data_IF_228772334975
#
_entry.id   IF_228772334975
#
_cell.length_a   1.000
_cell.length_b   1.000
_cell.length_c   1.000
_cell.angle_alpha   90.00
_cell.angle_beta   90.00
_cell.angle_gamma   90.00
#
_symmetry.space_group_name_H-M   'P 1'
#
loop_
_entity.id
_entity.type
_entity.pdbx_description
1 polymer ?
#
# COMPACT_ATOMS: atom_id res chain seq x y z
N UNK A 1 -24.30 -6.21 -31.56
CA UNK A 1 -24.09 -6.53 -30.31
C UNK A 1 -23.25 -6.02 -29.74
N UNK A 2 -22.32 -5.72 -30.77
CA UNK A 2 -21.09 -5.37 -30.54
C UNK A 2 -20.53 -4.01 -29.96
N UNK A 3 -21.36 -3.30 -30.66
CA UNK A 3 -20.90 -1.49 -29.90
C UNK A 3 -21.49 -1.16 -28.39
N UNK A 4 -22.98 -1.75 -28.36
CA UNK A 4 -22.94 -1.64 -26.73
C UNK A 4 -22.64 -2.40 -26.00
N UNK A 5 -22.32 -3.67 -26.10
CA UNK A 5 -21.62 -4.51 -25.38
C UNK A 5 -20.20 -4.40 -24.76
N UNK A 6 -19.41 -3.38 -26.06
CA UNK A 6 -17.88 -3.37 -26.35
C UNK A 6 -17.86 -2.19 -25.17
N UNK A 7 -19.00 -1.02 -25.14
CA UNK A 7 -19.23 0.10 -24.17
C UNK A 7 -19.10 -0.44 -23.31
N UNK A 8 -20.40 -1.22 -22.63
CA UNK A 8 -20.49 -1.68 -21.64
C UNK A 8 -19.29 -2.18 -20.68
N UNK A 9 -18.47 -2.98 -21.56
CA UNK A 9 -17.25 -3.76 -20.88
C UNK A 9 -16.04 -2.51 -20.72
N UNK A 10 -16.17 -1.64 -21.57
CA UNK A 10 -15.48 -0.77 -21.11
C UNK A 10 -15.39 0.09 -20.01
N UNK A 11 -16.73 0.45 -19.68
CA UNK A 11 -17.09 1.36 -18.49
C UNK A 11 -17.17 0.16 -17.60
N UNK A 12 -17.10 -0.82 -17.46
CA UNK A 12 -16.96 -1.80 -16.22
C UNK A 12 -15.47 -1.60 -15.84
N UNK A 13 -14.95 -2.01 -16.97
CA UNK A 13 -13.50 -2.09 -16.51
C UNK A 13 -12.90 -0.68 -16.48
N UNK A 14 -13.00 0.54 -16.75
CA UNK A 14 -12.66 1.96 -16.00
C UNK A 14 -13.18 2.02 -15.12
N UNK A 15 -14.69 1.53 -14.18
CA UNK A 15 -15.00 1.69 -12.62
C UNK A 15 -14.20 1.13 -11.99
N UNK A 16 -13.90 -0.05 -12.69
CA UNK A 16 -12.88 -1.38 -11.88
C UNK A 16 -11.53 -0.49 -11.54
N UNK A 17 -10.71 0.09 -12.65
CA UNK A 17 -9.87 1.07 -12.44
C UNK A 17 -9.68 1.94 -11.28
N UNK A 18 -10.98 2.67 -11.23
CA UNK A 18 -10.95 4.35 -10.47
C UNK A 18 -11.21 3.49 -8.97
N UNK A 19 -11.50 2.49 -8.86
CA UNK A 19 -11.82 1.59 -7.52
C UNK A 19 -10.38 1.25 -7.20
N UNK A 20 -10.12 0.47 -7.77
CA UNK A 20 -8.32 0.50 -7.59
C UNK A 20 -7.85 1.52 -7.19
N UNK A 21 -7.96 2.55 -7.98
CA UNK A 21 -7.00 3.61 -7.46
C UNK A 21 -7.56 4.16 -6.47
N UNK A 22 -8.61 4.71 -6.46
CA UNK A 22 -9.31 5.14 -4.49
C UNK A 22 -8.61 4.27 -3.65
N UNK A 23 -8.62 3.14 -3.64
CA UNK A 23 -8.60 1.59 -2.46
C UNK A 23 -6.63 2.36 -2.35
N UNK A 24 -5.61 2.88 -3.58
CA UNK A 24 -4.26 3.44 -3.55
C UNK A 24 -4.52 4.24 -2.85
N UNK A 25 -4.94 5.71 -3.23
CA UNK A 25 -5.33 6.91 -2.61
C UNK A 25 -5.60 7.10 -1.12
N UNK A 26 -6.75 5.95 -0.85
CA UNK A 26 -6.74 6.02 0.59
C UNK A 26 -5.48 5.32 1.40
N UNK A 27 -5.02 4.17 0.86
CA UNK A 27 -4.06 3.63 1.47
C UNK A 27 -2.68 4.71 1.49
N UNK A 28 -2.52 5.23 0.66
CA UNK A 28 -1.27 6.13 0.58
C UNK A 28 -1.43 7.54 1.41
N UNK A 29 -2.46 7.80 1.50
CA UNK A 29 -3.06 8.97 2.39
C UNK A 29 -3.04 8.62 4.04
N UNK A 30 -3.53 7.46 4.03
CA UNK A 30 -3.06 6.85 5.58
C UNK A 30 -1.69 7.08 6.16
N UNK A 31 -0.40 6.34 4.97
CA UNK A 31 0.69 6.47 5.59
C UNK A 31 1.56 8.10 5.36
N UNK A 32 1.15 8.86 4.36
CA UNK A 32 0.93 9.75 4.73
C UNK A 32 0.93 10.57 5.78
N UNK A 33 -0.43 10.42 6.47
CA UNK A 33 -0.80 11.13 7.68
C UNK A 33 -0.10 10.38 8.66
N UNK A 34 -0.05 9.27 9.01
CA UNK A 34 0.66 8.19 9.80
C UNK A 34 2.53 8.83 10.30
N UNK A 35 2.67 9.31 9.19
CA UNK A 35 3.75 9.79 9.10
C UNK A 35 4.47 10.84 9.44
N UNK A 36 3.65 11.47 8.68
CA UNK A 36 3.80 13.36 9.56
C UNK A 36 3.19 13.65 10.79
N UNK A 37 1.97 12.77 11.46
CA UNK A 37 1.84 12.97 12.96
C UNK A 37 2.58 12.24 13.83
N UNK A 38 3.20 11.08 13.04
CA UNK A 38 3.91 10.17 14.33
C UNK A 38 5.64 10.13 13.95
N UNK A 39 6.26 11.25 13.30
CA UNK A 39 7.36 11.43 12.79
C UNK A 39 8.66 11.43 13.81
N UNK A 40 8.46 11.59 14.87
CA UNK A 40 9.28 11.79 16.02
C UNK A 40 9.37 10.65 16.74
N UNK A 41 8.54 9.76 16.63
CA UNK A 41 8.55 8.09 16.81
C UNK A 41 9.17 7.38 15.86
N UNK A 42 8.28 7.00 15.10
CA UNK A 42 9.32 6.67 13.82
C UNK A 42 10.37 6.87 13.74
N UNK A 43 10.86 8.47 13.53
CA UNK A 43 12.67 7.97 13.46
C UNK A 43 13.35 7.42 14.79
N UNK A 44 13.04 6.30 15.29
CA UNK A 44 13.82 6.16 16.38
C UNK A 44 13.15 4.70 16.26
N UNK A 45 12.52 4.17 15.01
CA UNK A 45 12.84 2.37 14.92
C UNK A 45 13.33 2.42 14.01
N UNK A 46 13.30 1.09 14.13
CA UNK A 46 14.20 0.61 12.53
C UNK A 46 13.17 0.77 11.28
N UNK A 47 13.61 -0.15 10.33
CA UNK A 47 12.37 0.03 9.22
C UNK A 47 11.21 -1.14 9.47
N UNK A 48 11.91 -2.48 9.88
CA UNK A 48 11.16 -3.46 10.74
C UNK A 48 9.99 -2.74 11.72
N UNK A 49 10.58 -2.28 12.22
CA UNK A 49 9.58 -1.81 13.45
C UNK A 49 8.66 -0.96 13.01
N UNK A 50 8.82 0.14 12.04
CA UNK A 50 8.24 0.80 11.65
C UNK A 50 7.21 -0.22 10.99
N UNK A 51 7.77 -1.03 9.80
CA UNK A 51 6.10 -1.67 9.09
C UNK A 51 5.82 -2.02 10.29
N UNK A 52 5.47 -2.38 11.31
CA UNK A 52 4.91 -3.49 11.96
C UNK A 52 4.07 -2.74 12.61
N UNK A 53 4.87 -1.07 13.04
CA UNK A 53 3.75 -0.41 13.62
C UNK A 53 2.81 -0.22 12.58
N UNK A 54 2.99 0.49 11.48
CA UNK A 54 2.05 1.14 10.96
C UNK A 54 1.17 -0.17 10.05
N UNK A 55 1.37 -1.46 9.91
CA UNK A 55 0.58 -2.52 10.03
C UNK A 55 -0.78 -2.70 10.97
N UNK A 56 0.32 -2.59 11.85
CA UNK A 56 -0.97 -2.43 12.99
C UNK A 56 -1.85 -1.54 13.16
N UNK A 57 -1.22 -0.21 13.01
CA UNK A 57 -2.31 0.75 12.96
C UNK A 57 -3.26 0.78 11.74
N UNK A 58 -2.58 0.35 10.76
CA UNK A 58 -3.64 0.26 8.85
C UNK A 58 -5.22 -1.21 10.12
N UNK A 59 -4.65 -2.03 10.67
CA UNK A 59 -5.86 -2.93 11.23
C UNK A 59 -6.77 -2.16 11.94
N UNK A 60 -6.47 -1.35 13.04
CA UNK A 60 -7.30 -0.56 13.77
C UNK A 60 -7.61 0.35 13.51
N UNK A 61 -7.28 0.46 12.18
CA UNK A 61 -8.48 1.77 11.40
C UNK A 61 -9.41 1.05 10.22
N UNK A 62 -8.78 0.50 9.76
CA UNK A 62 -10.18 -0.02 8.43
C UNK A 62 -10.20 -1.60 8.24
N UNK A 63 -9.82 -2.47 9.96
CA UNK A 63 -10.80 -3.24 10.08
C UNK A 63 -11.61 -3.73 9.87
N UNK A 64 -12.60 -4.75 8.86
CA UNK A 64 -14.03 -4.39 8.42
C UNK A 64 -14.73 -4.78 9.38
N UNK A 65 -14.24 -5.24 10.47
CA UNK A 65 -15.51 -5.30 11.57
C UNK A 65 -15.14 -4.40 12.86
N UNK A 66 -13.82 -3.90 13.39
CA UNK A 66 -13.88 -3.61 14.47
C UNK A 66 -13.24 -2.45 14.14
N UNK A 67 -12.42 -2.08 12.53
CA UNK A 67 -12.03 -0.54 12.66
C UNK A 67 -12.54 0.51 12.67
N UNK A 68 -12.47 1.87 12.83
CA UNK A 68 -12.77 2.96 12.68
C UNK A 68 -13.28 3.45 11.87
N UNK A 69 -12.75 2.93 9.93
CA UNK A 69 -13.17 3.49 9.45
C UNK A 69 -13.21 2.22 8.26
N UNK A 70 -13.96 1.41 8.67
CA UNK A 70 -13.70 0.07 7.72
C UNK A 70 -13.22 -0.02 6.45
N UNK A 71 -12.85 -0.71 5.60
CA UNK A 71 -12.08 -0.33 4.17
C UNK A 71 -11.38 -1.93 3.65
N UNK A 72 -11.80 -3.19 3.31
CA UNK A 72 -11.23 -4.17 3.43
C UNK A 72 -9.79 -3.94 2.26
N UNK A 73 -10.11 -3.76 1.22
CA UNK A 73 -9.28 -2.74 0.00
C UNK A 73 -8.58 -2.40 0.61
N UNK A 74 -8.32 -1.29 1.12
CA UNK A 74 -7.35 -0.27 1.12
C UNK A 74 -6.61 -1.29 2.56
N UNK A 75 -6.85 -1.64 3.23
CA UNK A 75 -6.45 -2.57 4.44
C UNK A 75 -5.45 -3.53 3.73
N UNK A 76 -6.04 -4.09 2.70
CA UNK A 76 -5.04 -5.45 1.92
C UNK A 76 -3.96 -4.82 1.30
N UNK A 77 -4.07 -3.70 0.33
CA UNK A 77 -3.04 -2.79 -0.06
C UNK A 77 -1.71 -2.49 1.10
N UNK A 78 -2.37 -2.07 2.00
CA UNK A 78 -1.42 -2.05 3.46
C UNK A 78 -0.51 -3.45 3.96
N UNK A 79 -1.55 -3.44 4.12
CA UNK A 79 -0.72 -5.49 4.47
C UNK A 79 0.17 -5.71 3.46
N UNK A 80 0.10 -6.02 2.04
CA UNK A 80 0.85 -5.91 1.30
C UNK A 80 2.02 -5.02 1.05
N UNK A 81 2.37 -3.60 0.99
CA UNK A 81 3.01 -2.87 0.87
C UNK A 81 3.72 -3.18 2.29
N UNK A 82 3.01 -3.02 3.85
CA UNK A 82 4.12 -3.27 4.55
C UNK A 82 4.53 -4.50 5.25
N UNK A 83 4.73 -5.45 4.21
CA UNK A 83 4.66 -6.57 4.12
C UNK A 83 6.37 -6.96 4.18
N UNK A 84 7.37 -7.85 5.27
CA UNK A 84 8.66 -8.13 5.09
C UNK A 84 8.64 -8.42 3.80
N UNK A 85 8.09 -9.38 3.47
CA UNK A 85 8.34 -10.03 2.27
C UNK A 85 8.92 -9.32 1.03
N UNK A 86 7.58 -8.11 1.13
CA UNK A 86 7.74 -7.15 0.63
C UNK A 86 9.12 -6.65 0.07
N UNK A 87 10.03 -6.55 1.37
CA UNK A 87 11.00 -5.81 1.25
C UNK A 87 12.12 -6.79 0.69
N UNK A 88 12.30 -7.89 1.00
CA UNK A 88 13.12 -8.64 0.34
C UNK A 88 13.18 -8.41 -1.22
N UNK A 89 12.11 -8.69 -1.60
CA UNK A 89 12.36 -8.86 -3.15
C UNK A 89 12.54 -7.15 -3.85
N UNK A 90 12.30 -6.53 -3.04
CA UNK A 90 12.51 -4.74 -3.57
C UNK A 90 14.21 -5.16 -3.94
N UNK A 91 14.72 -5.51 -2.49
CA UNK A 91 16.57 -5.17 -2.60
C UNK A 91 16.87 -6.43 -3.79
N UNK A 92 16.35 -7.20 -4.02
CA UNK A 92 17.08 -7.99 -5.01
C UNK A 92 17.00 -7.22 -6.51
N UNK A 93 15.66 -6.19 -6.26
CA UNK A 93 15.87 -5.32 -7.60
C UNK A 93 16.81 -4.31 -7.74
N UNK A 94 18.00 -4.43 -7.49
CA UNK A 94 18.88 -3.37 -7.75
C UNK A 94 19.81 -3.36 -7.84
N UNK A 95 19.73 -3.18 -7.70
CA UNK A 95 21.25 -2.89 -7.76
C UNK A 95 21.56 -2.74 -7.95
N UNK A 96 21.94 -2.74 -7.09
CA UNK A 96 22.44 -2.43 -7.18
C UNK A 96 22.57 -2.28 -7.03
N UNK A 97 22.82 -2.53 -6.81
CA UNK A 97 23.08 -2.17 -7.04
C UNK A 97 23.42 -2.20 -6.99
N UNK A 98 23.89 -2.00 -6.94
CA UNK A 98 23.81 -2.24 -7.13
C UNK A 98 24.33 -2.21 -7.37
N UNK A 99 24.68 -2.00 -6.71
CA UNK A 99 24.82 -1.59 -6.45
C UNK A 99 25.94 -1.66 -6.50
N UNK A 100 25.98 -1.36 -6.22
CA UNK A 100 26.22 -1.81 -6.16
C UNK A 100 26.98 -1.55 -6.01
N UNK A 101 27.72 -1.95 -6.02
CA UNK A 101 27.93 -2.26 -6.13
C UNK A 101 28.56 -1.89 -6.87
N UNK A 102 28.77 -2.14 -6.17
CA UNK A 102 29.00 -2.56 -7.18
C UNK A 102 30.46 -2.23 -7.03
N UNK A 103 30.68 -2.16 -7.36
CA UNK A 103 31.30 -1.20 -7.29
C UNK A 103 32.37 -1.44 -7.77
N UNK A 104 32.52 -2.25 -8.14
CA UNK A 104 33.29 -2.34 -7.93
C UNK A 104 33.43 -2.25 -8.91
#
# INVERSE_FOLDING_TARGET
MSAHTDMTAALTALTDRLRELNDLVTANHFMVEAMASQQDQLKQMSVTETRAFLRRQAREKFHPETGDAPNPAALAVLEEVLSPNQQSAEIIAFPKERQRRIGA
#
